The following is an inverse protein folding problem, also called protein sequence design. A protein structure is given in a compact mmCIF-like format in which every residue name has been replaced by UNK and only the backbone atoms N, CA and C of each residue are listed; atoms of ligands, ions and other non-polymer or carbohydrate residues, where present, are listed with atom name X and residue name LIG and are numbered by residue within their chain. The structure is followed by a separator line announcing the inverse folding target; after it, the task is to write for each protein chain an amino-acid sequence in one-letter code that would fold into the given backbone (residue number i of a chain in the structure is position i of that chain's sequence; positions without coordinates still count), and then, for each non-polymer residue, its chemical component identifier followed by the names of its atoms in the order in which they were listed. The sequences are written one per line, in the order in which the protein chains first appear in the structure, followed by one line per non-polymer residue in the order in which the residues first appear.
data_IF_938025867603
#
_entry.id   IF_938025867603
#
_cell.length_a   1.000
_cell.length_b   1.000
_cell.length_c   1.000
_cell.angle_alpha   90.00
_cell.angle_beta   90.00
_cell.angle_gamma   90.00
#
_symmetry.space_group_name_H-M   'P 1'
#
loop_
_entity.id
_entity.type
_entity.pdbx_description
1 polymer ?
#
# COMPACT_ATOMS: atom_id res chain seq x y z
N UNK A 1 -11.94 -13.05 -17.40
CA UNK A 1 -11.51 -12.48 -16.49
C UNK A 1 -10.00 -13.43 -16.19
N UNK A 2 -8.90 -13.07 -16.77
CA UNK A 2 -7.63 -13.75 -16.64
C UNK A 2 -7.21 -13.39 -15.50
N UNK A 3 -7.32 -14.55 -14.37
CA UNK A 3 -6.69 -14.80 -13.10
C UNK A 3 -5.03 -14.86 -13.19
N UNK A 4 -4.40 -14.31 -13.05
CA UNK A 4 -2.90 -14.14 -12.92
C UNK A 4 -2.78 -14.27 -11.53
N UNK A 5 -1.70 -15.67 -11.78
CA UNK A 5 -1.08 -15.71 -10.19
C UNK A 5 -0.42 -14.51 -9.37
N UNK A 6 -0.60 -14.68 -8.43
CA UNK A 6 0.77 -13.57 -7.95
C UNK A 6 1.93 -13.75 -8.14
N UNK A 7 2.69 -14.84 -8.19
CA UNK A 7 3.55 -15.24 -9.17
C UNK A 7 4.09 -14.86 -10.50
N UNK A 8 2.88 -14.74 -11.33
CA UNK A 8 3.21 -13.90 -12.94
C UNK A 8 3.25 -12.42 -12.20
N UNK A 9 2.15 -12.01 -11.32
CA UNK A 9 2.11 -10.33 -11.05
C UNK A 9 3.66 -10.05 -10.56
N UNK A 10 3.90 -10.50 -9.62
CA UNK A 10 5.40 -10.71 -8.93
C UNK A 10 6.57 -10.26 -10.35
N UNK A 11 6.49 -11.65 -11.09
CA UNK A 11 7.28 -11.97 -12.57
C UNK A 11 7.26 -10.28 -13.11
N UNK A 12 6.13 -10.08 -12.73
CA UNK A 12 5.92 -8.76 -14.27
C UNK A 12 6.01 -7.42 -13.87
N UNK A 13 6.24 -7.29 -12.48
CA UNK A 13 6.45 -6.31 -11.45
C UNK A 13 8.22 -5.39 -11.64
N UNK A 14 8.29 -4.62 -12.15
CA UNK A 14 9.75 -4.11 -12.95
C UNK A 14 9.89 -3.89 -11.36
N UNK A 15 9.62 -2.82 -10.45
CA UNK A 15 9.40 -2.13 -9.39
C UNK A 15 8.87 -2.92 -8.13
N UNK A 16 9.42 -3.84 -7.15
CA UNK A 16 8.64 -4.46 -6.41
C UNK A 16 9.28 -3.99 -4.63
N UNK A 17 9.00 -3.96 -3.75
CA UNK A 17 9.27 -4.09 -2.49
C UNK A 17 10.14 -5.35 -2.15
N UNK A 18 11.17 -4.92 -1.33
CA UNK A 18 12.14 -6.44 -0.67
C UNK A 18 10.55 -7.15 0.00
N UNK A 19 10.94 -8.35 -0.04
CA UNK A 19 10.29 -9.18 0.81
C UNK A 19 10.32 -9.41 2.46
N UNK A 20 10.46 -8.02 3.04
CA UNK A 20 10.44 -7.32 4.13
C UNK A 20 10.10 -6.30 4.83
N UNK A 21 9.13 -5.66 5.73
CA UNK A 21 8.28 -4.40 5.64
C UNK A 21 9.76 -3.95 6.84
N UNK A 22 9.86 -2.70 6.26
CA UNK A 22 10.49 -1.82 7.49
C UNK A 22 10.19 -1.73 8.84
N UNK A 23 11.03 -1.21 9.77
CA UNK A 23 10.89 -0.33 11.08
C UNK A 23 10.08 0.31 10.43
N UNK A 24 8.71 -0.10 12.05
CA UNK A 24 7.57 1.35 12.07
C UNK A 24 7.87 2.53 11.83
N UNK A 25 8.08 3.25 10.78
CA UNK A 25 8.76 4.46 10.89
C UNK A 25 7.61 5.49 12.36
N UNK A 26 8.96 6.49 12.55
CA UNK A 26 8.53 7.42 14.12
C UNK A 26 8.57 8.80 13.50
N UNK A 27 7.54 9.34 13.26
CA UNK A 27 7.93 11.17 12.91
C UNK A 27 8.83 11.80 14.18
N UNK A 28 9.73 12.49 12.79
CA UNK A 28 10.91 13.49 13.69
C UNK A 28 10.48 14.32 13.99
N UNK A 29 10.42 14.55 15.05
CA UNK A 29 9.93 16.27 15.70
C UNK A 29 10.93 17.46 14.89
N UNK A 30 10.15 18.45 14.90
CA UNK A 30 10.69 19.90 13.97
C UNK A 30 10.57 19.68 12.78
N UNK A 31 10.01 18.65 12.57
CA UNK A 31 9.85 18.45 10.87
C UNK A 31 8.58 19.57 10.46
N UNK A 32 8.78 20.00 9.67
CA UNK A 32 6.86 20.73 9.23
C UNK A 32 6.84 19.74 8.17
N UNK A 33 5.23 19.53 8.37
CA UNK A 33 4.48 18.23 7.58
C UNK A 33 3.38 18.84 7.21
N UNK A 34 2.72 18.45 6.16
CA UNK A 34 1.49 18.67 5.57
C UNK A 34 0.18 18.70 6.18
N UNK A 35 -0.84 19.64 6.13
CA UNK A 35 -1.47 19.26 6.94
C UNK A 35 -2.54 17.94 6.32
N UNK A 36 -3.75 17.44 7.88
CA UNK A 36 -4.44 16.81 7.07
C UNK A 36 -5.74 17.21 6.00
N UNK A 37 -5.53 16.20 4.96
CA UNK A 37 -6.57 16.40 4.15
C UNK A 37 -8.50 16.41 4.83
N UNK A 38 -8.22 15.61 5.62
CA UNK A 38 -9.45 15.36 5.57
C UNK A 38 -10.17 13.61 5.43
N UNK A 39 -11.00 12.82 6.05
CA UNK A 39 -11.73 11.91 5.70
C UNK A 39 -13.02 12.16 4.47
N UNK A 40 -12.63 12.08 3.42
CA UNK A 40 -14.30 12.27 2.83
C UNK A 40 -14.65 11.53 1.65
N UNK A 41 -13.83 10.07 1.66
CA UNK A 41 -14.16 9.77 0.69
C UNK A 41 -15.67 8.43 0.87
N UNK A 42 -16.49 8.23 -0.23
CA UNK A 42 -17.69 7.06 0.41
C UNK A 42 -16.62 5.51 0.38
N UNK A 43 -17.41 4.66 0.65
CA UNK A 43 -17.09 3.77 1.19
C UNK A 43 -16.59 2.77 -0.07
N UNK A 44 -17.11 2.72 -1.15
CA UNK A 44 -16.45 2.51 -2.04
C UNK A 44 -15.54 3.14 -2.71
N UNK A 45 -15.64 4.55 -2.71
CA UNK A 45 -14.40 4.94 -2.83
C UNK A 45 -13.10 4.84 -1.94
N UNK A 46 -13.08 4.46 -0.61
CA UNK A 46 -12.43 3.91 0.33
C UNK A 46 -11.84 2.71 -0.50
N UNK A 47 -12.49 1.79 -0.74
CA UNK A 47 -11.89 0.55 -1.08
C UNK A 47 -11.15 0.41 -2.37
N UNK A 48 -11.32 1.47 -3.32
CA UNK A 48 -10.83 1.82 -4.33
C UNK A 48 -9.54 2.16 -3.54
N UNK A 49 -9.24 3.64 -2.83
CA UNK A 49 -7.95 4.09 -2.42
C UNK A 49 -7.26 2.89 -2.02
N UNK A 50 -7.84 1.82 -1.22
CA UNK A 50 -6.97 1.09 -0.19
C UNK A 50 -6.51 0.03 -1.36
N UNK A 51 -7.06 -0.44 -2.27
CA UNK A 51 -6.78 -1.23 -3.67
C UNK A 51 -5.33 -0.90 -4.34
N UNK A 52 -5.59 0.43 -4.43
CA UNK A 52 -4.57 1.36 -5.16
C UNK A 52 -3.13 1.52 -4.16
N UNK A 53 -3.84 1.67 -2.92
CA UNK A 53 -2.55 1.56 -1.94
C UNK A 53 -2.06 0.01 -2.05
N UNK A 54 -2.61 -0.49 -1.77
CA UNK A 54 -1.92 -2.11 -1.76
C UNK A 54 -1.47 -3.21 -2.82
N UNK A 55 -1.53 -2.68 -4.40
CA UNK A 55 -1.22 -2.96 -5.54
C UNK A 55 0.24 -3.01 -5.53
N UNK A 56 0.92 -2.36 -4.77
CA UNK A 56 2.22 -2.50 -4.58
C UNK A 56 3.14 -3.32 -3.81
N UNK A 57 2.55 -3.63 -2.45
CA UNK A 57 3.03 -4.69 -1.51
C UNK A 57 2.43 -5.78 -1.39
N UNK A 58 3.12 -6.67 -1.80
CA UNK A 58 2.36 -7.89 -1.46
C UNK A 58 1.69 -8.41 -0.32
N UNK A 59 0.97 -9.75 -0.81
CA UNK A 59 -0.02 -9.59 -0.62
C UNK A 59 0.00 -10.85 0.83
N UNK A 60 0.45 -11.05 1.28
CA UNK A 60 1.41 -11.63 2.87
C UNK A 60 1.10 -10.27 3.50
N UNK A 61 1.57 -9.52 3.53
CA UNK A 61 1.94 -8.02 4.09
C UNK A 61 0.83 -7.38 4.54
N UNK A 62 -0.67 -7.50 3.68
CA UNK A 62 -1.74 -6.57 3.51
C UNK A 62 -2.08 -6.53 5.09
N UNK A 63 -2.21 -7.81 5.64
CA UNK A 63 -3.16 -7.46 7.11
C UNK A 63 -2.14 -6.57 7.79
N UNK A 64 -0.98 -6.65 7.51
CA UNK A 64 0.05 -5.88 8.22
C UNK A 64 -0.23 -4.40 8.41
N UNK A 65 -0.38 -3.71 7.32
CA UNK A 65 -0.46 -2.31 6.53
C UNK A 65 -1.83 -1.84 6.15
N UNK A 66 -2.58 -2.39 7.03
CA UNK A 66 -3.95 -2.10 6.37
C UNK A 66 -4.61 -1.27 8.77
#
# INVERSE_FOLDING_TARGET
MSFYSETEIAAAMTVKLDDVLPEKTVFEEGIRRAPDRGFRLSQSQTEIALKNALRYVPTKFHEEVI
#
